data_IF_553249974951
#
_entry.id   IF_553249974951
#
_cell.length_a   1.000
_cell.length_b   1.000
_cell.length_c   1.000
_cell.angle_alpha   90.00
_cell.angle_beta   90.00
_cell.angle_gamma   90.00
#
_symmetry.space_group_name_H-M   'P 1'
#
loop_
_entity.id
_entity.type
_entity.pdbx_description
1 polymer ?
#
# COMPACT_ATOMS: atom_id res chain seq x y z
N UNK A 1 24.68 16.75 4.87
CA UNK A 1 24.82 15.43 5.24
C UNK A 1 25.04 13.99 4.89
N UNK A 2 26.21 13.53 5.06
CA UNK A 2 26.60 11.94 4.45
C UNK A 2 25.73 10.86 5.12
N UNK A 3 25.47 9.98 4.40
CA UNK A 3 24.93 8.76 5.41
C UNK A 3 25.52 7.72 4.32
N UNK A 4 25.60 6.69 4.40
CA UNK A 4 26.33 4.79 4.10
C UNK A 4 24.83 4.36 4.85
N UNK A 5 24.55 2.98 3.73
CA UNK A 5 24.11 2.40 3.95
C UNK A 5 24.35 1.04 3.27
N UNK A 6 24.44 -0.43 3.78
CA UNK A 6 24.49 -1.97 3.06
C UNK A 6 23.14 -1.80 2.47
N UNK A 7 24.26 -2.03 1.28
CA UNK A 7 22.49 -2.30 0.16
C UNK A 7 22.98 -4.27 -0.21
N UNK A 8 22.12 -5.18 -0.19
CA UNK A 8 22.69 -6.41 -0.89
C UNK A 8 22.70 -6.08 -2.72
N UNK A 9 23.85 -6.18 -3.61
CA UNK A 9 23.99 -6.20 -4.50
C UNK A 9 22.42 -6.44 -6.11
N UNK A 10 22.05 -7.29 -5.38
CA UNK A 10 21.07 -7.92 -5.81
C UNK A 10 19.94 -6.66 -6.60
N UNK A 11 20.03 -6.12 -4.81
CA UNK A 11 18.49 -5.00 -4.97
C UNK A 11 19.09 -3.77 -5.63
N UNK A 12 20.58 -3.18 -5.32
CA UNK A 12 21.07 -2.14 -5.85
C UNK A 12 21.03 -2.30 -7.71
N UNK A 13 21.41 -3.24 -8.30
CA UNK A 13 20.80 -3.77 -9.54
C UNK A 13 19.50 -3.35 -9.53
N UNK A 14 18.80 -3.85 -9.08
CA UNK A 14 17.67 -4.14 -9.64
C UNK A 14 16.94 -2.34 -9.45
N UNK A 15 17.28 -1.98 -8.53
CA UNK A 15 17.18 -0.30 -8.43
C UNK A 15 17.64 0.30 -9.07
N UNK A 16 19.22 0.30 -9.72
CA UNK A 16 20.05 0.72 -10.75
C UNK A 16 19.10 0.49 -12.23
N UNK A 17 18.51 -0.47 -12.68
CA UNK A 17 17.48 -0.54 -14.19
C UNK A 17 16.78 -0.03 -13.90
N UNK A 18 15.99 0.30 -13.06
CA UNK A 18 14.66 1.30 -12.57
C UNK A 18 14.57 2.57 -12.99
N UNK A 19 15.84 2.80 -12.07
CA UNK A 19 15.88 4.42 -12.02
C UNK A 19 16.25 4.95 -13.91
N UNK A 20 17.09 4.22 -14.38
CA UNK A 20 18.27 4.64 -15.65
C UNK A 20 16.79 4.31 -16.57
N UNK A 21 16.14 3.33 -16.19
CA UNK A 21 14.65 3.18 -17.43
C UNK A 21 13.38 4.93 -17.12
N UNK A 22 13.50 4.95 -15.93
CA UNK A 22 12.83 6.23 -15.63
C UNK A 22 13.27 7.70 -16.16
N UNK A 23 15.03 7.58 -16.31
CA UNK A 23 15.11 8.68 -17.28
C UNK A 23 16.15 9.84 -16.17
N UNK A 24 16.53 8.60 -14.98
CA UNK A 24 16.40 9.76 -13.65
C UNK A 24 18.25 10.29 -14.14
N UNK A 25 18.95 11.39 -13.63
CA UNK A 25 20.77 11.90 -14.08
C UNK A 25 21.56 10.49 -13.58
N UNK A 26 21.07 9.99 -12.12
CA UNK A 26 22.30 9.61 -10.94
C UNK A 26 20.96 9.02 -10.39
N UNK A 27 22.02 7.79 -9.66
CA UNK A 27 21.60 6.99 -8.72
C UNK A 27 21.15 8.04 -7.14
N UNK A 28 22.30 9.10 -7.47
CA UNK A 28 21.69 9.81 -5.98
C UNK A 28 20.35 10.35 -5.75
N UNK A 29 20.44 11.19 -6.87
CA UNK A 29 18.82 11.76 -7.03
C UNK A 29 17.66 10.69 -7.25
N UNK A 30 17.78 9.70 -7.61
CA UNK A 30 16.86 8.26 -7.31
C UNK A 30 17.14 7.98 -6.33
N UNK A 31 17.81 8.38 -5.90
CA UNK A 31 17.93 7.20 -4.03
C UNK A 31 16.60 8.70 -3.27
N UNK A 32 17.32 9.64 -3.79
CA UNK A 32 16.36 10.64 -2.60
C UNK A 32 14.68 10.99 -3.06
N UNK A 33 14.65 10.56 -4.33
CA UNK A 33 13.09 10.42 -4.86
C UNK A 33 12.87 9.41 -4.09
N UNK A 34 13.18 8.60 -4.13
CA UNK A 34 13.02 6.77 -3.57
C UNK A 34 12.47 7.36 -2.08
N UNK A 35 13.62 7.63 -0.93
CA UNK A 35 13.58 7.85 0.72
C UNK A 35 12.00 8.95 0.40
N UNK A 36 12.23 10.43 -0.77
CA UNK A 36 11.10 11.41 -0.15
C UNK A 36 9.32 10.71 -0.54
N UNK A 37 9.51 9.11 -1.61
CA UNK A 37 8.42 8.82 -1.81
C UNK A 37 7.96 7.77 -0.86
N UNK A 38 8.59 7.05 -0.12
CA UNK A 38 8.73 5.78 0.71
C UNK A 38 8.01 7.03 2.52
N UNK A 39 9.09 7.89 2.63
CA UNK A 39 8.50 8.89 3.62
C UNK A 39 7.51 9.59 3.57
N UNK A 40 7.00 10.10 2.21
CA UNK A 40 5.50 10.50 2.52
C UNK A 40 4.40 9.46 2.35
N UNK A 41 4.48 8.39 1.75
CA UNK A 41 3.41 7.21 1.87
C UNK A 41 3.15 7.08 3.43
N UNK A 42 4.38 6.91 4.15
CA UNK A 42 3.83 6.80 5.53
C UNK A 42 3.20 8.07 6.30
N UNK A 43 4.26 9.01 6.27
CA UNK A 43 3.48 10.25 6.80
C UNK A 43 2.21 10.24 6.34
N UNK A 44 1.53 10.21 5.07
CA UNK A 44 0.05 10.00 4.76
C UNK A 44 -0.60 9.47 5.70
N UNK A 45 -0.54 8.17 5.69
CA UNK A 45 -1.45 7.06 6.21
C UNK A 45 -1.96 7.58 8.02
N UNK A 46 -0.28 8.07 8.58
CA UNK A 46 -0.91 8.21 10.21
C UNK A 46 -0.84 9.39 10.56
N UNK A 47 -0.48 10.72 9.27
CA UNK A 47 -1.01 12.20 9.59
C UNK A 47 -2.44 12.43 9.33
N UNK A 48 -3.29 11.74 8.49
CA UNK A 48 -4.42 12.21 8.20
C UNK A 48 -5.05 11.85 8.89
N UNK A 49 -6.12 12.84 9.09
CA UNK A 49 -7.52 13.09 9.85
C UNK A 49 -8.48 13.60 9.13
N UNK A 50 -9.36 13.44 10.19
CA UNK A 50 -10.95 13.87 9.60
C UNK A 50 -12.14 12.77 8.60
N UNK A 51 -12.10 13.19 7.93
CA UNK A 51 -13.12 12.24 6.47
C UNK A 51 -12.13 12.55 5.59
N UNK A 52 -12.40 10.96 5.07
CA UNK A 52 -11.31 10.41 3.99
C UNK A 52 -11.81 9.95 2.92
N UNK A 53 -11.54 9.72 1.80
CA UNK A 53 -12.08 8.87 0.78
C UNK A 53 -10.46 8.13 0.48
N UNK A 54 -10.30 6.63 -0.01
CA UNK A 54 -9.27 5.97 0.00
C UNK A 54 -9.55 4.94 -1.05
N UNK A 55 -8.83 4.34 -1.52
CA UNK A 55 -8.79 3.19 -2.11
C UNK A 55 -7.58 2.41 -1.91
N UNK A 56 -7.78 0.83 -1.26
CA UNK A 56 -6.73 0.06 -0.83
C UNK A 56 -6.55 -0.98 -1.86
N UNK A 57 -5.32 -1.70 -2.27
CA UNK A 57 -5.20 -2.37 -3.28
C UNK A 57 -4.52 -3.50 -2.47
N UNK A 58 -4.40 -4.67 -3.00
CA UNK A 58 -3.78 -5.35 -1.90
C UNK A 58 -4.32 -6.76 -2.77
N UNK A 59 -2.90 -7.71 -2.77
CA UNK A 59 -3.39 -9.15 -3.80
C UNK A 59 -3.02 -10.30 -2.76
N UNK A 60 -3.86 -11.33 -2.76
CA UNK A 60 -3.67 -12.51 -1.98
C UNK A 60 -4.66 -14.30 -2.76
N UNK A 61 -3.49 -15.05 -2.04
CA UNK A 61 -3.94 -16.31 -2.69
C UNK A 61 -5.47 -17.18 -1.88
N UNK A 62 -6.50 -16.65 -3.08
CA UNK A 62 -7.45 -17.06 -2.53
C UNK A 62 -8.14 -18.10 -1.51
N UNK A 63 -7.60 -19.26 -1.41
CA UNK A 63 -7.57 -20.17 -0.45
C UNK A 63 -7.35 -19.97 0.77
N UNK A 64 -6.20 -19.01 1.02
CA UNK A 64 -5.85 -18.76 2.01
C UNK A 64 -6.19 -17.99 3.12
N UNK A 65 -7.51 -16.69 2.62
CA UNK A 65 -7.53 -16.13 3.42
C UNK A 65 -8.89 -15.51 2.80
N UNK A 66 -9.60 -15.92 2.25
CA UNK A 66 -11.20 -15.19 1.39
C UNK A 66 -11.97 -15.47 2.76
N UNK A 67 -12.11 -16.34 3.93
CA UNK A 67 -13.17 -16.20 5.24
C UNK A 67 -12.76 -15.13 5.94
N UNK A 68 -11.25 -15.01 6.32
CA UNK A 68 -10.54 -13.62 7.41
C UNK A 68 -11.03 -12.18 6.82
N UNK A 69 -11.22 -12.48 4.98
CA UNK A 69 -10.99 -10.93 4.53
C UNK A 69 -12.80 -10.71 4.50
N UNK A 70 -13.48 -11.54 4.26
CA UNK A 70 -14.95 -11.60 4.77
C UNK A 70 -15.36 -11.06 5.41
N UNK A 71 -15.29 -11.76 6.99
CA UNK A 71 -15.41 -11.08 8.71
C UNK A 71 -14.48 -9.76 8.23
N UNK A 72 -13.50 -9.53 8.01
CA UNK A 72 -12.47 -8.36 8.23
C UNK A 72 -13.46 -7.07 7.28
N UNK A 73 -13.96 -7.82 6.27
CA UNK A 73 -14.83 -6.97 5.08
C UNK A 73 -16.09 -6.24 5.91
N UNK A 74 -16.93 -7.28 6.35
CA UNK A 74 -17.73 -7.65 7.17
C UNK A 74 -18.24 -6.32 8.34
N UNK A 75 -16.71 -6.28 8.88
CA UNK A 75 -16.55 -5.32 10.11
C UNK A 75 -16.31 -4.09 9.93
N UNK A 76 -15.91 -3.75 8.65
CA UNK A 76 -16.09 -2.56 8.34
C UNK A 76 -16.64 -1.84 7.20
N UNK A 77 -17.65 -3.03 7.46
CA UNK A 77 -18.66 -1.56 6.47
C UNK A 77 -19.27 -0.79 6.35
N UNK A 78 -19.32 -0.40 7.71
CA UNK A 78 -19.40 1.32 7.92
C UNK A 78 -18.18 1.88 7.08
N UNK A 79 -17.30 1.56 6.61
CA UNK A 79 -16.23 2.28 5.97
C UNK A 79 -16.23 2.24 4.50
N UNK A 80 -16.40 0.71 4.22
CA UNK A 80 -16.32 0.54 2.77
C UNK A 80 -17.50 0.98 1.90
N UNK A 81 -17.19 1.45 0.60
CA UNK A 81 -18.42 2.08 -0.15
C UNK A 81 -18.65 0.58 -1.00
N UNK A 82 -17.37 0.14 -1.71
CA UNK A 82 -17.27 -1.04 -3.04
C UNK A 82 -15.97 -1.36 -2.83
N UNK A 83 -15.89 -3.46 -3.17
CA UNK A 83 -14.90 -3.55 -4.03
C UNK A 83 -14.75 -4.44 -5.23
N UNK A 84 -14.27 -4.56 -5.77
CA UNK A 84 -13.71 -5.33 -6.81
C UNK A 84 -13.03 -6.03 -7.01
N UNK A 85 -12.74 -6.82 -7.65
CA UNK A 85 -11.69 -7.94 -7.78
C UNK A 85 -11.50 -8.63 -8.97
N UNK A 86 -10.20 -8.81 -9.50
CA UNK A 86 -9.69 -9.68 -11.11
C UNK A 86 -9.38 -10.96 -10.19
N UNK A 87 -8.96 -12.21 -10.85
CA UNK A 87 -8.18 -13.44 -10.71
C UNK A 87 -7.15 -13.65 -11.72
N UNK A 88 -5.34 -14.05 -10.90
CA UNK A 88 -5.08 -14.67 -11.69
C UNK A 88 -4.35 -15.84 -11.49
N UNK A 89 -4.97 -17.09 -12.11
CA UNK A 89 -4.59 -18.52 -11.37
C UNK A 89 -5.73 -18.55 -9.87
N UNK A 90 -4.94 -18.81 -9.02
CA UNK A 90 -5.06 -19.09 -7.33
C UNK A 90 -4.79 -17.20 -7.01
N UNK A 91 -4.41 -16.73 -7.31
CA UNK A 91 -4.21 -15.44 -7.06
C UNK A 91 -5.25 -14.47 -6.80
N UNK A 92 -5.34 -13.53 -6.29
CA UNK A 92 -6.60 -12.41 -6.51
C UNK A 92 -6.31 -11.07 -6.01
N UNK A 93 -6.38 -10.42 -7.00
CA UNK A 93 -5.79 -8.88 -7.34
C UNK A 93 -7.28 -7.56 -6.65
N UNK A 94 -7.79 -7.31 -5.51
CA UNK A 94 -8.57 -6.35 -4.82
C UNK A 94 -8.42 -5.17 -4.46
N UNK A 95 -9.19 -4.44 -4.80
CA UNK A 95 -9.66 -2.80 -4.78
C UNK A 95 -10.46 -2.85 -3.49
N UNK A 96 -10.50 -1.57 -2.68
CA UNK A 96 -11.32 -1.64 -1.88
C UNK A 96 -11.47 0.19 -1.74
N UNK A 97 -12.28 0.25 -1.84
CA UNK A 97 -12.89 1.87 -1.87
C UNK A 97 -13.32 2.24 -0.66
N UNK A 98 -13.10 3.11 0.49
CA UNK A 98 -13.54 3.44 1.44
C UNK A 98 -13.98 4.91 1.88
N UNK A 99 -14.61 5.05 2.92
CA UNK A 99 -15.09 6.39 2.78
C UNK A 99 -15.47 6.45 4.42
N UNK A 100 -14.74 7.55 5.10
CA UNK A 100 -15.10 7.61 6.21
C UNK A 100 -14.20 8.21 7.04
N UNK A 101 -13.66 7.99 8.53
CA UNK A 101 -13.22 8.70 9.40
C UNK A 101 -11.62 8.02 9.35
N UNK A 102 -10.52 9.04 8.67
CA UNK A 102 -8.98 8.26 9.07
C UNK A 102 -8.68 7.20 9.88
N UNK A 103 -9.39 7.74 11.34
CA UNK A 103 -8.39 6.36 12.05
C UNK A 103 -9.31 5.16 11.53
N UNK A 104 -10.43 4.81 11.54
CA UNK A 104 -11.07 3.70 10.82
C UNK A 104 -10.54 3.38 9.81
N UNK A 105 -10.63 3.81 8.41
CA UNK A 105 -9.53 3.40 7.62
C UNK A 105 -8.12 2.82 7.85
N UNK A 106 -7.79 3.57 8.59
CA UNK A 106 -6.42 3.50 9.04
C UNK A 106 -5.81 1.77 9.81
N UNK A 107 -7.16 1.66 10.51
CA UNK A 107 -7.67 0.10 11.64
C UNK A 107 -8.01 -1.09 10.32
N UNK A 108 -8.83 -0.53 9.18
CA UNK A 108 -8.63 -1.89 8.30
C UNK A 108 -7.64 -2.51 7.46
N UNK A 109 -6.58 -0.93 7.04
CA UNK A 109 -5.14 -1.02 6.57
C UNK A 109 -3.89 -2.22 7.09
N UNK A 110 -4.58 -1.70 8.54
CA UNK A 110 -3.50 -2.50 9.96
C UNK A 110 -3.69 -4.05 9.64
N UNK A 111 -5.39 -4.11 9.69
CA UNK A 111 -5.66 -5.58 9.94
C UNK A 111 -5.55 -6.28 8.91
N UNK A 112 -5.57 -5.47 7.40
CA UNK A 112 -5.73 -6.19 6.37
C UNK A 112 -4.00 -6.22 6.58
N UNK A 113 -2.90 -5.73 6.40
CA UNK A 113 -1.21 -6.01 6.62
C UNK A 113 -1.08 -6.91 7.65
N UNK A 114 -2.18 -7.21 8.45
CA UNK A 114 -1.28 -8.51 9.47
C UNK A 114 -1.66 -9.87 9.00
N UNK A 115 -2.42 -9.87 7.78
CA UNK A 115 -2.86 -11.28 7.23
C UNK A 115 -1.40 -11.45 6.87
N UNK A 116 -0.89 -12.77 6.89
CA UNK A 116 0.47 -13.73 6.54
C UNK A 116 0.25 -13.79 4.68
N UNK A 117 -0.96 -13.98 4.53
CA UNK A 117 -1.58 -14.66 2.94
C UNK A 117 -1.77 -13.15 2.02
N UNK A 118 -1.83 -12.36 2.57
CA UNK A 118 -2.14 -11.30 2.00
C UNK A 118 -0.72 -10.34 2.05
N UNK A 119 -0.56 -9.80 0.51
CA UNK A 119 0.59 -9.26 0.24
C UNK A 119 0.94 -7.94 0.67
N UNK A 120 1.44 -6.67 -0.21
CA UNK A 120 1.49 -5.55 0.16
C UNK A 120 0.02 -5.09 0.14
N UNK A 121 -0.59 -3.72 1.24
CA UNK A 121 -1.43 -3.30 1.08
C UNK A 121 -1.14 -2.15 0.60
N UNK A 122 -1.25 -1.24 -0.47
CA UNK A 122 -1.13 -0.09 -0.93
C UNK A 122 -2.77 0.66 -1.07
N UNK A 123 -2.15 2.16 -0.60
CA UNK A 123 -3.47 2.73 -0.35
C UNK A 123 -2.73 3.89 -0.67
N UNK A 124 -4.43 4.58 -1.80
CA UNK A 124 -4.26 6.12 -1.73
C UNK A 124 -5.37 7.02 -1.03
N UNK A 125 -5.24 7.42 -0.62
CA UNK A 125 -6.20 8.68 0.42
C UNK A 125 -6.23 10.10 0.20
N UNK A 126 -7.50 10.59 0.20
CA UNK A 126 -8.06 11.99 -0.52
C UNK A 126 -8.55 12.19 0.83
N UNK A 127 -8.14 13.53 1.65
CA UNK A 127 -8.69 14.43 2.50
C UNK A 127 -9.89 15.18 2.10
N UNK A 128 -10.92 14.59 2.54
CA UNK A 128 -11.92 15.29 2.55
C UNK A 128 -11.65 17.31 2.92
N UNK A 129 -12.71 17.63 2.00
CA UNK A 129 -12.60 19.53 2.32
C UNK A 129 -13.57 19.91 2.32
#
# INVERSE_FOLDING_TARGET
MRTSVHLPEADLKAFDVVWQAEGFDSRSRAVREAIREYAESHTRLEAIEGLIAAVLVFDYEHRAVIEELHTTQHEFQDVIDTTSHTHQSEWCLEAVFCRGAAGRVRDLVYRLRDFDAVGRVKIMALQAQ
#
